data_IF_760853240858
#
_entry.id   IF_760853240858
#
_cell.length_a   1.000
_cell.length_b   1.000
_cell.length_c   1.000
_cell.angle_alpha   90.00
_cell.angle_beta   90.00
_cell.angle_gamma   90.00
#
_symmetry.space_group_name_H-M   'P 1'
#
loop_
_entity.id
_entity.type
_entity.pdbx_description
1 polymer ?
#
# COMPACT_ATOMS: atom_id res chain seq x y z
N UNK A 1 -13.84 1.50 -17.63
CA UNK A 1 -14.48 2.68 -16.29
C UNK A 1 -15.67 2.09 -15.57
N UNK A 2 -15.49 2.24 -14.16
CA UNK A 2 -16.32 1.58 -13.43
C UNK A 2 -17.64 2.58 -13.33
N UNK A 3 -18.87 1.78 -12.83
CA UNK A 3 -20.09 3.03 -12.55
C UNK A 3 -20.17 4.18 -11.78
N UNK A 4 -19.03 3.72 -11.13
CA UNK A 4 -18.71 4.87 -10.00
C UNK A 4 -17.90 5.80 -10.16
N UNK A 5 -17.24 5.54 -10.99
CA UNK A 5 -16.20 6.50 -12.19
C UNK A 5 -17.18 7.26 -12.90
N UNK A 6 -18.33 7.30 -13.22
CA UNK A 6 -19.48 8.02 -13.75
C UNK A 6 -20.18 8.46 -13.33
N UNK A 7 -20.48 8.39 -11.99
CA UNK A 7 -21.35 8.78 -10.84
C UNK A 7 -21.42 9.45 -10.12
N UNK A 8 -20.14 9.57 -9.06
CA UNK A 8 -18.99 9.44 -8.11
C UNK A 8 -18.48 11.15 -8.61
N UNK A 9 -19.21 12.04 -7.74
CA UNK A 9 -18.30 13.41 -8.58
C UNK A 9 -17.20 13.57 -6.98
N UNK A 10 -15.83 13.46 -7.81
CA UNK A 10 -14.48 13.48 -6.87
C UNK A 10 -14.45 15.15 -6.00
N UNK A 11 -15.13 15.33 -4.67
CA UNK A 11 -14.97 16.46 -4.42
C UNK A 11 -14.14 16.56 -3.26
N UNK A 12 -12.98 15.73 -3.39
CA UNK A 12 -11.66 15.60 -2.29
C UNK A 12 -10.48 16.16 -3.13
N UNK A 13 -10.09 17.45 -2.50
CA UNK A 13 -9.17 18.19 -3.31
C UNK A 13 -7.79 17.16 -3.65
N UNK A 14 -6.77 17.10 -4.12
CA UNK A 14 -5.44 16.53 -4.61
C UNK A 14 -4.54 16.59 -3.59
N UNK A 15 -4.31 17.81 -3.06
CA UNK A 15 -3.10 17.78 -1.83
C UNK A 15 -3.72 16.68 -0.65
N UNK A 16 -5.53 16.80 -0.50
CA UNK A 16 -5.78 16.01 0.70
C UNK A 16 -5.64 14.46 0.34
N UNK A 17 -5.58 13.60 -1.17
CA UNK A 17 -5.16 12.74 -1.61
C UNK A 17 -3.79 12.78 -1.74
N UNK A 18 -3.26 13.40 -1.68
CA UNK A 18 -1.48 12.74 -1.44
C UNK A 18 -1.01 12.79 -0.05
N UNK A 19 -1.63 13.20 0.62
CA UNK A 19 -1.49 13.62 2.23
C UNK A 19 -1.88 12.11 3.03
N UNK A 20 -3.12 12.08 2.60
CA UNK A 20 -3.27 10.79 2.84
C UNK A 20 -2.86 9.05 2.52
N UNK A 21 -2.41 9.36 1.01
CA UNK A 21 -1.30 8.00 0.53
C UNK A 21 -0.55 8.18 1.38
N UNK A 22 0.67 9.89 1.63
CA UNK A 22 2.05 9.20 2.76
C UNK A 22 1.30 8.66 3.95
N UNK A 23 0.45 9.00 4.52
CA UNK A 23 -0.19 8.25 5.86
C UNK A 23 -0.25 6.99 5.29
N UNK A 24 -0.81 6.63 4.53
CA UNK A 24 -1.35 5.14 4.34
C UNK A 24 -0.46 4.28 4.21
N UNK A 25 0.99 4.91 2.77
CA UNK A 25 2.39 4.38 2.61
C UNK A 25 3.10 4.13 4.14
N UNK A 26 3.16 5.21 5.20
CA UNK A 26 4.15 5.33 6.54
C UNK A 26 2.87 4.21 7.16
N UNK A 27 2.16 3.94 7.73
CA UNK A 27 1.44 2.65 8.44
C UNK A 27 2.10 1.68 7.62
N UNK A 28 2.01 1.23 6.24
CA UNK A 28 2.09 -0.17 5.84
C UNK A 28 3.20 -0.12 5.80
N UNK A 29 4.32 0.48 5.05
CA UNK A 29 5.74 0.41 5.77
C UNK A 29 6.27 -0.28 7.23
N UNK A 30 5.31 0.54 8.14
CA UNK A 30 5.78 0.29 9.28
C UNK A 30 5.63 -1.75 9.40
N UNK A 31 4.28 -1.85 9.30
CA UNK A 31 3.93 -3.18 9.48
C UNK A 31 4.56 -4.04 8.38
N UNK A 32 4.68 -3.89 7.35
CA UNK A 32 5.47 -4.56 6.27
C UNK A 32 7.12 -4.89 7.22
N UNK A 33 7.61 -3.82 7.46
CA UNK A 33 8.93 -3.77 8.14
C UNK A 33 8.43 -5.43 9.39
N UNK A 34 7.66 -5.33 10.24
CA UNK A 34 7.02 -5.66 11.69
C UNK A 34 7.04 -7.47 10.77
N UNK A 35 6.48 -8.00 9.66
CA UNK A 35 6.34 -9.10 9.00
C UNK A 35 7.62 -9.58 8.92
N UNK A 36 8.24 -8.62 8.00
CA UNK A 36 9.69 -9.02 7.57
C UNK A 36 10.87 -9.43 8.53
N UNK A 37 10.50 -8.89 9.82
CA UNK A 37 11.33 -9.07 10.83
C UNK A 37 11.16 -10.32 11.53
N UNK A 38 9.79 -10.70 11.34
CA UNK A 38 9.76 -11.96 11.99
C UNK A 38 9.92 -12.67 11.30
N UNK A 39 10.17 -13.03 9.99
CA UNK A 39 10.79 -13.90 9.08
C UNK A 39 12.17 -14.31 8.96
N UNK A 40 12.73 -13.16 9.83
CA UNK A 40 14.59 -13.70 9.77
C UNK A 40 14.74 -15.21 10.44
N UNK A 41 15.69 -15.39 9.49
CA UNK A 41 16.72 -16.86 10.53
C UNK A 41 15.32 -17.74 10.16
N UNK A 42 13.94 -17.63 9.13
CA UNK A 42 13.48 -18.73 8.74
C UNK A 42 14.06 -19.39 7.43
N UNK A 43 13.30 -20.60 7.21
CA UNK A 43 13.58 -21.25 5.44
C UNK A 43 12.18 -20.81 4.88
N UNK A 44 12.87 -19.96 3.52
CA UNK A 44 11.44 -19.40 2.90
C UNK A 44 12.05 -20.21 1.42
N UNK A 45 10.65 -20.78 0.95
CA UNK A 45 10.70 -21.26 -0.69
C UNK A 45 10.95 -19.98 -1.35
N UNK A 46 11.62 -19.42 -2.32
CA UNK A 46 11.84 -18.96 -3.32
C UNK A 46 12.08 -19.07 -4.68
N UNK A 47 11.06 -18.32 -5.62
CA UNK A 47 11.36 -18.31 -6.99
C UNK A 47 12.65 -17.63 -7.64
N UNK A 48 13.77 -18.33 -8.86
CA UNK A 48 14.68 -17.48 -9.33
C UNK A 48 13.89 -17.07 -10.39
N UNK A 49 14.51 -15.71 -10.20
CA UNK A 49 14.15 -15.23 -11.97
C UNK A 49 14.99 -14.64 -12.39
N UNK A 50 15.59 -14.68 -13.69
CA UNK A 50 17.01 -14.17 -14.67
C UNK A 50 16.27 -13.88 -15.31
#
# INVERSE_FOLDING_TARGET
KTHAYHRLQDDVPAAVKQRRLEELISVFREEAAKVNMALIGSTQLVLVEG
#
